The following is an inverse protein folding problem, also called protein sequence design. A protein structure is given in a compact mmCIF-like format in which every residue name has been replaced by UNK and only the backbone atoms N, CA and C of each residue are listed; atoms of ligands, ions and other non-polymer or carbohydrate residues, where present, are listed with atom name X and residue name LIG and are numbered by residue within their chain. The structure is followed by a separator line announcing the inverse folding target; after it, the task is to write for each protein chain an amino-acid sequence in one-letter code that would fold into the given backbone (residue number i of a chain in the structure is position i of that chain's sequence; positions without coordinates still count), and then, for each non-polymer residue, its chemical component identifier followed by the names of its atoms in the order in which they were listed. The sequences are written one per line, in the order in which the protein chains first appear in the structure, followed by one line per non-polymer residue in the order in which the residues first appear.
data_IF_469227851001
#
_entry.id   IF_469227851001
#
_cell.length_a   1.000
_cell.length_b   1.000
_cell.length_c   1.000
_cell.angle_alpha   90.00
_cell.angle_beta   90.00
_cell.angle_gamma   90.00
#
_symmetry.space_group_name_H-M   'P 1'
#
loop_
_entity.id
_entity.type
_entity.pdbx_description
1 polymer ?
#
# COMPACT_ATOMS: atom_id res chain seq x y z
N UNK A 1 15.08 -19.84 -1.87
CA UNK A 1 16.60 -20.37 -1.00
C UNK A 1 16.86 -19.72 0.27
N UNK A 2 16.60 -18.82 0.73
CA UNK A 2 16.13 -18.40 2.15
C UNK A 2 16.00 -19.40 3.37
N UNK A 3 14.83 -20.64 2.69
CA UNK A 3 13.92 -21.33 2.95
C UNK A 3 14.52 -22.59 2.88
N UNK A 4 14.96 -23.11 1.72
CA UNK A 4 15.44 -24.21 1.16
C UNK A 4 17.32 -24.33 1.84
N UNK A 5 18.07 -23.55 1.76
CA UNK A 5 19.22 -23.11 1.89
C UNK A 5 19.16 -23.06 4.12
N UNK A 6 18.02 -22.75 4.30
CA UNK A 6 18.22 -23.07 6.04
C UNK A 6 18.60 -21.66 6.68
N UNK A 7 18.63 -20.52 5.38
CA UNK A 7 19.15 -19.21 6.06
C UNK A 7 18.51 -18.57 6.66
N UNK A 8 17.37 -18.78 6.79
CA UNK A 8 16.26 -17.29 7.84
C UNK A 8 16.19 -17.84 9.35
N UNK A 9 16.04 -17.15 9.60
CA UNK A 9 15.94 -17.23 11.25
C UNK A 9 14.77 -18.09 11.70
N UNK A 10 15.04 -19.30 12.02
CA UNK A 10 13.85 -20.00 12.21
C UNK A 10 13.71 -19.87 13.81
N UNK A 11 14.52 -19.14 14.66
CA UNK A 11 13.58 -18.66 15.99
C UNK A 11 12.71 -17.77 16.10
N UNK A 12 13.25 -16.83 15.02
CA UNK A 12 12.45 -14.96 14.85
C UNK A 12 11.17 -15.96 14.76
N UNK A 13 11.01 -16.39 13.26
CA UNK A 13 9.85 -16.67 13.02
C UNK A 13 8.95 -17.77 13.66
N UNK A 14 9.63 -18.81 14.24
CA UNK A 14 8.98 -19.48 15.32
C UNK A 14 8.14 -18.60 16.37
N UNK A 15 8.47 -17.47 17.16
CA UNK A 15 8.40 -16.75 18.32
C UNK A 15 7.74 -15.42 17.84
N UNK A 16 7.84 -14.70 16.59
CA UNK A 16 6.87 -13.26 16.37
C UNK A 16 6.33 -13.38 15.36
N UNK A 17 6.01 -14.97 14.90
CA UNK A 17 4.55 -14.81 13.20
C UNK A 17 4.03 -15.99 12.88
N UNK A 18 3.03 -15.84 12.46
CA UNK A 18 2.10 -16.81 12.40
C UNK A 18 1.81 -17.31 10.90
N UNK A 19 1.79 -18.51 10.58
CA UNK A 19 1.29 -18.70 9.30
C UNK A 19 1.99 -19.05 7.99
N UNK A 20 3.13 -18.94 8.62
CA UNK A 20 4.66 -19.74 8.29
C UNK A 20 4.94 -20.99 7.05
N UNK A 21 4.12 -22.06 8.23
CA UNK A 21 3.94 -23.74 7.43
C UNK A 21 2.71 -23.17 5.73
N UNK A 22 1.79 -22.59 5.45
CA UNK A 22 1.33 -22.27 4.52
C UNK A 22 2.25 -21.69 3.48
N UNK A 23 2.54 -20.45 4.05
CA UNK A 23 3.75 -19.94 3.18
C UNK A 23 4.70 -20.59 2.63
N UNK A 24 5.39 -21.56 3.56
CA UNK A 24 6.40 -22.22 3.05
C UNK A 24 5.91 -23.30 1.86
N UNK A 25 4.77 -23.87 2.01
CA UNK A 25 4.17 -24.91 1.80
C UNK A 25 3.96 -23.87 -0.26
N UNK A 26 3.79 -23.21 -0.08
CA UNK A 26 3.14 -22.07 -1.44
C UNK A 26 4.05 -21.92 -2.19
N UNK A 27 5.52 -21.58 -1.33
CA UNK A 27 6.77 -20.92 -2.18
C UNK A 27 7.53 -22.01 -2.42
N UNK A 28 7.65 -23.43 -1.49
CA UNK A 28 7.77 -25.16 -2.61
C UNK A 28 7.07 -25.44 -3.68
N UNK A 29 5.62 -24.68 -4.04
CA UNK A 29 5.07 -25.09 -4.43
C UNK A 29 3.78 -26.42 -4.37
N UNK A 30 4.29 -26.46 -2.86
CA UNK A 30 3.27 -27.72 -2.41
C UNK A 30 1.83 -27.74 -2.23
N UNK A 31 1.16 -26.32 -2.38
CA UNK A 31 -0.20 -25.90 -2.34
C UNK A 31 -0.60 -25.45 -3.87
N UNK A 32 0.18 -25.55 -5.02
CA UNK A 32 -0.31 -25.06 -6.28
C UNK A 32 0.75 -25.94 -7.05
N UNK A 33 1.62 -26.35 -7.14
CA UNK A 33 2.33 -27.31 -7.80
C UNK A 33 3.37 -26.25 -8.65
N UNK A 34 3.69 -25.08 -8.12
CA UNK A 34 4.59 -24.67 -8.99
C UNK A 34 5.38 -23.87 -7.77
N UNK A 35 6.75 -24.44 -7.57
CA UNK A 35 8.01 -24.14 -6.77
C UNK A 35 8.63 -22.19 -7.43
N UNK A 36 8.49 -21.45 -6.50
CA UNK A 36 9.31 -19.85 -6.64
C UNK A 36 10.46 -19.79 -6.50
N UNK A 37 11.04 -20.64 -7.50
CA UNK A 37 12.49 -20.53 -7.68
C UNK A 37 12.91 -19.44 -7.84
N UNK A 38 14.33 -19.18 -7.63
CA UNK A 38 15.07 -18.04 -8.61
C UNK A 38 14.91 -17.96 -10.34
N UNK A 39 14.71 -19.41 -10.64
CA UNK A 39 14.61 -19.19 -12.19
C UNK A 39 13.34 -19.24 -12.40
N UNK A 40 12.30 -19.47 -11.51
CA UNK A 40 10.92 -19.16 -11.63
C UNK A 40 10.67 -17.45 -11.74
N UNK A 41 11.61 -16.84 -10.77
CA UNK A 41 11.21 -15.32 -10.43
C UNK A 41 12.27 -15.07 -11.63
N UNK A 42 13.34 -14.80 -11.95
CA UNK A 42 14.08 -14.82 -13.04
C UNK A 42 13.43 -14.57 -14.14
N UNK A 43 12.22 -15.70 -14.63
CA UNK A 43 11.44 -15.48 -15.90
C UNK A 43 10.32 -14.02 -15.88
N UNK A 44 10.18 -13.48 -14.64
CA UNK A 44 9.22 -12.59 -14.72
C UNK A 44 9.56 -11.26 -14.55
N UNK A 45 10.82 -11.38 -13.45
CA UNK A 45 11.33 -10.43 -12.59
C UNK A 45 12.41 -9.24 -14.08
N UNK A 46 12.99 -10.28 -15.60
CA UNK A 46 14.02 -10.09 -15.94
C UNK A 46 15.22 -9.93 -14.63
N UNK A 47 15.64 -9.63 -13.64
CA UNK A 47 16.53 -10.04 -12.85
C UNK A 47 17.02 -11.52 -13.13
N UNK A 48 18.72 -11.69 -13.33
CA UNK A 48 19.49 -12.99 -13.45
C UNK A 48 19.36 -13.75 -12.11
N UNK A 49 19.29 -15.07 -12.39
CA UNK A 49 18.67 -15.82 -11.24
C UNK A 49 19.62 -16.10 -10.48
N UNK A 50 21.21 -15.95 -11.22
CA UNK A 50 22.60 -15.75 -9.73
C UNK A 50 22.28 -14.45 -9.06
N UNK A 51 21.79 -13.33 -9.41
CA UNK A 51 21.96 -12.00 -9.12
C UNK A 51 20.86 -12.47 -7.62
N UNK A 52 19.53 -12.69 -7.91
CA UNK A 52 18.49 -13.02 -6.90
C UNK A 52 19.10 -13.89 -5.98
N UNK A 53 19.82 -14.96 -6.04
CA UNK A 53 20.34 -15.74 -4.78
C UNK A 53 21.20 -14.79 -4.29
N UNK A 54 22.44 -14.15 -5.15
CA UNK A 54 23.46 -13.48 -4.24
C UNK A 54 22.64 -12.09 -3.53
N UNK A 55 21.92 -12.10 -3.98
CA UNK A 55 21.17 -10.90 -3.10
C UNK A 55 20.43 -11.61 -1.63
N UNK A 56 19.72 -12.15 -2.29
CA UNK A 56 19.26 -13.36 -0.59
C UNK A 56 20.68 -13.90 0.38
N UNK A 57 21.58 -14.21 -0.06
CA UNK A 57 22.81 -14.61 0.83
C UNK A 57 23.20 -13.24 1.09
N UNK A 58 23.49 -12.77 0.70
CA UNK A 58 24.15 -10.85 1.15
C UNK A 58 22.79 -10.87 2.46
N UNK A 59 21.69 -10.42 2.17
CA UNK A 59 20.52 -10.06 2.94
C UNK A 59 20.82 -10.98 4.46
N UNK A 60 20.63 -12.20 4.22
CA UNK A 60 20.83 -13.18 5.15
C UNK A 60 21.97 -13.32 5.94
N UNK A 61 23.45 -12.91 5.67
CA UNK A 61 24.87 -12.89 6.46
C UNK A 61 25.41 -11.44 6.91
N UNK A 62 24.36 -10.47 6.56
CA UNK A 62 24.40 -9.01 6.71
C UNK A 62 23.42 -8.59 7.69
N UNK A 63 23.82 -7.20 8.57
CA UNK A 63 22.79 -6.63 8.93
C UNK A 63 22.15 -5.60 7.87
N UNK A 64 20.91 -5.98 7.45
CA UNK A 64 19.87 -5.64 6.77
C UNK A 64 18.81 -4.65 6.78
N UNK A 65 18.69 -3.33 6.49
CA UNK A 65 17.61 -2.80 6.74
C UNK A 65 17.11 -2.78 5.34
N UNK A 66 15.45 -3.33 4.85
CA UNK A 66 15.06 -3.53 3.91
C UNK A 66 13.98 -2.01 3.65
N UNK A 67 14.33 -1.12 2.98
CA UNK A 67 13.06 0.22 2.98
C UNK A 67 12.70 -0.06 1.07
N UNK A 68 11.36 0.13 1.16
CA UNK A 68 10.65 0.21 -0.09
C UNK A 68 9.47 1.47 -0.07
N UNK A 69 9.94 2.27 -1.47
CA UNK A 69 8.90 3.32 -1.72
C UNK A 69 7.64 2.84 -1.65
N UNK A 70 6.84 3.88 -1.10
CA UNK A 70 5.43 3.80 -0.87
C UNK A 70 4.65 3.76 -2.30
N UNK A 71 5.51 4.30 -3.46
CA UNK A 71 4.52 4.05 -4.72
C UNK A 71 4.58 2.58 -5.14
N UNK A 72 5.13 1.17 -4.70
CA UNK A 72 5.23 0.05 -5.00
C UNK A 72 3.55 -0.34 -4.63
N UNK A 73 3.14 0.25 -3.75
CA UNK A 73 1.54 -0.61 -3.65
C UNK A 73 0.63 0.88 -4.17
N UNK A 74 1.14 1.65 -5.28
CA UNK A 74 0.47 2.27 -5.76
C UNK A 74 0.01 1.57 -7.45
N UNK A 75 -0.36 0.34 -7.32
CA UNK A 75 -0.69 -0.53 -8.50
C UNK A 75 -1.47 -1.59 -8.33
N UNK A 76 -2.12 -2.57 -9.22
CA UNK A 76 -3.20 -3.26 -9.11
C UNK A 76 -2.46 -4.54 -7.85
N UNK A 77 -3.06 -5.05 -7.26
CA UNK A 77 -2.36 -6.30 -6.28
C UNK A 77 -1.75 -5.36 -5.76
N UNK A 78 -1.18 -4.00 -5.03
CA UNK A 78 -0.16 -3.35 -4.57
C UNK A 78 0.00 -3.87 -3.32
N UNK A 79 -1.05 -4.34 -2.61
CA UNK A 79 -1.17 -4.91 -0.92
C UNK A 79 0.04 -5.64 -0.87
N UNK A 80 0.10 -6.76 -2.42
CA UNK A 80 0.97 -7.77 -2.15
C UNK A 80 2.41 -7.68 -2.11
N UNK A 81 2.93 -6.56 -2.73
CA UNK A 81 3.86 -5.92 -2.38
C UNK A 81 4.19 -5.72 -0.82
N UNK A 82 3.73 -5.27 -0.48
CA UNK A 82 3.89 -5.21 1.35
C UNK A 82 4.19 -6.23 2.01
N UNK A 83 3.02 -6.80 1.67
CA UNK A 83 2.90 -8.16 2.57
C UNK A 83 4.11 -9.20 2.26
N UNK A 84 4.38 -9.23 0.69
CA UNK A 84 5.70 -9.94 0.43
C UNK A 84 7.15 -9.69 1.40
N UNK A 85 7.07 -7.82 1.34
CA UNK A 85 8.40 -7.35 2.06
C UNK A 85 8.07 -8.05 3.72
N UNK A 86 7.21 -7.57 4.33
CA UNK A 86 7.02 -7.90 5.44
C UNK A 86 7.55 -9.40 5.90
N UNK A 87 7.24 -10.24 4.97
CA UNK A 87 7.55 -11.54 5.04
C UNK A 87 8.62 -12.02 5.00
N UNK A 88 9.69 -11.36 3.83
CA UNK A 88 11.03 -11.41 4.22
C UNK A 88 11.61 -10.76 5.03
N UNK A 89 11.70 -9.60 5.37
CA UNK A 89 12.15 -9.04 6.10
C UNK A 89 12.06 -10.47 7.90
N UNK A 90 11.04 -10.92 8.13
CA UNK A 90 10.38 -11.53 8.96
C UNK A 90 11.54 -12.93 8.93
N UNK A 91 11.34 -13.35 7.66
CA UNK A 91 12.51 -14.43 7.18
C UNK A 91 13.52 -14.03 7.36
N UNK A 92 14.58 -13.23 7.59
CA UNK A 92 15.32 -12.59 7.94
C UNK A 92 16.23 -12.29 9.32
N UNK A 93 14.67 -11.97 10.38
CA UNK A 93 14.74 -12.35 11.38
C UNK A 93 15.31 -11.06 12.32
N UNK A 94 15.43 -10.03 11.29
CA UNK A 94 16.21 -8.64 12.20
C UNK A 94 15.35 -7.75 12.34
N UNK A 95 14.04 -7.82 12.41
CA UNK A 95 13.08 -6.98 12.66
C UNK A 95 13.23 -6.28 14.33
N UNK A 96 12.92 -5.39 14.54
CA UNK A 96 13.38 -4.60 16.22
C UNK A 96 15.08 -4.33 16.37
N UNK A 97 16.05 -5.13 15.46
CA UNK A 97 17.04 -4.48 15.90
C UNK A 97 17.80 -3.16 15.51
N UNK A 98 18.77 -2.55 15.48
CA UNK A 98 19.68 -1.14 15.82
C UNK A 98 19.88 -2.06 13.90
N UNK A 99 19.63 -0.90 12.84
CA UNK A 99 19.95 -0.64 11.15
C UNK A 99 19.77 -1.89 11.00
N UNK A 100 18.34 -2.44 11.21
CA UNK A 100 17.88 -4.30 10.65
C UNK A 100 16.63 -4.24 10.31
N UNK A 101 15.97 -4.41 10.04
CA UNK A 101 14.33 -4.81 9.29
C UNK A 101 13.72 -4.14 8.60
N UNK A 102 12.87 -3.02 9.00
CA UNK A 102 12.01 -2.98 7.60
C UNK A 102 11.37 -1.03 7.56
N UNK A 103 11.57 -0.55 6.92
CA UNK A 103 11.12 0.85 6.63
C UNK A 103 10.08 1.14 5.26
N UNK A 104 9.15 1.65 5.31
CA UNK A 104 8.03 2.07 4.57
C UNK A 104 7.98 3.59 4.32
N UNK A 105 9.21 4.03 3.10
CA UNK A 105 8.79 5.53 2.88
C UNK A 105 10.22 5.64 3.96
N UNK A 106 11.00 5.19 3.99
CA UNK A 106 11.81 6.15 5.09
C UNK A 106 12.21 7.80 4.85
N UNK A 107 12.55 8.12 4.01
CA UNK A 107 12.89 9.64 3.32
C UNK A 107 11.55 9.68 2.75
N UNK A 108 10.39 9.38 2.39
CA UNK A 108 9.34 10.23 1.59
C UNK A 108 8.77 11.37 2.45
N UNK A 109 9.15 11.43 3.60
CA UNK A 109 8.36 12.77 3.95
C UNK A 109 9.52 13.78 4.61
N UNK A 110 10.62 13.53 4.19
CA UNK A 110 12.16 14.35 4.50
C UNK A 110 12.50 14.62 6.12
N UNK A 111 12.01 13.34 7.17
CA UNK A 111 12.13 13.13 8.08
C UNK A 111 13.14 12.38 8.68
N UNK A 112 13.55 11.74 7.81
CA UNK A 112 14.78 10.99 8.21
C UNK A 112 16.22 11.44 8.79
N UNK A 113 16.17 11.46 10.29
CA UNK A 113 17.63 12.38 10.95
C UNK A 113 17.07 13.51 11.09
N UNK A 114 16.17 14.30 10.89
CA UNK A 114 15.06 15.34 11.73
C UNK A 114 14.99 15.43 12.43
N UNK A 115 15.70 16.65 13.63
CA UNK A 115 15.45 16.89 15.27
C UNK A 115 13.43 17.98 14.94
N UNK A 116 12.49 17.05 14.74
CA UNK A 116 11.31 17.89 15.16
C UNK A 116 10.84 17.93 16.52
N UNK A 117 10.72 19.29 16.92
CA UNK A 117 9.90 19.66 18.27
C UNK A 117 8.52 19.28 17.64
N UNK A 118 7.36 18.45 18.10
CA UNK A 118 6.53 18.61 18.34
C UNK A 118 5.55 19.22 18.52
N UNK A 119 4.90 20.36 17.00
CA UNK A 119 4.02 21.16 16.94
C UNK A 119 3.15 21.00 16.22
N UNK A 120 1.44 21.34 17.16
CA UNK A 120 0.30 21.59 16.52
C UNK A 120 -0.27 22.99 16.70
N UNK A 121 -0.15 23.55 15.00
CA UNK A 121 -0.78 24.77 15.03
C UNK A 121 -2.06 24.85 16.13
N UNK A 122 -3.06 25.91 15.72
CA UNK A 122 -4.18 26.00 15.91
C UNK A 122 -5.46 25.14 15.45
N UNK A 123 -6.50 24.56 15.90
CA UNK A 123 -7.65 23.71 15.36
C UNK A 123 -8.76 23.80 15.75
N UNK A 124 -10.11 24.46 14.84
CA UNK A 124 -11.15 24.47 15.13
C UNK A 124 -11.61 23.06 15.77
N UNK A 125 -12.37 22.87 16.55
CA UNK A 125 -13.34 21.65 16.33
C UNK A 125 -13.78 21.03 15.49
N UNK A 126 -14.02 19.50 15.10
CA UNK A 126 -14.33 19.89 13.48
C UNK A 126 -15.90 19.20 13.95
N UNK A 127 -16.73 19.01 15.32
CA UNK A 127 -17.95 18.48 15.52
C UNK A 127 -17.83 16.70 15.37
N UNK A 128 -19.46 16.68 15.51
CA UNK A 128 -19.60 15.13 15.02
C UNK A 128 -20.63 14.65 13.58
N UNK A 129 -19.93 14.23 12.99
CA UNK A 129 -20.53 14.00 11.77
C UNK A 129 -21.96 13.25 11.87
N UNK A 130 -23.07 13.41 11.48
CA UNK A 130 -24.42 12.53 11.24
C UNK A 130 -24.09 11.26 10.78
N UNK A 131 -23.67 11.91 9.24
CA UNK A 131 -23.35 10.63 8.18
C UNK A 131 -22.09 9.54 8.83
N UNK A 132 -22.90 8.42 8.91
CA UNK A 132 -21.51 7.26 9.30
C UNK A 132 -21.13 6.59 8.02
N UNK A 133 -21.86 6.92 6.81
CA UNK A 133 -21.14 6.20 5.42
C UNK A 133 -20.13 6.75 4.97
N UNK A 134 -19.11 6.10 4.62
CA UNK A 134 -17.74 6.35 4.09
C UNK A 134 -17.67 5.39 2.79
N UNK A 135 -17.20 5.85 1.83
CA UNK A 135 -16.31 5.40 0.82
C UNK A 135 -14.69 5.72 0.74
N UNK A 136 -14.04 4.58 0.01
CA UNK A 136 -12.66 4.57 -0.68
C UNK A 136 -12.31 5.64 -1.27
N UNK A 137 -11.29 6.81 -0.77
CA UNK A 137 -11.47 8.14 -1.60
C UNK A 137 -11.31 7.83 -3.46
N UNK A 138 -10.52 6.40 -3.66
CA UNK A 138 -10.38 6.34 -5.03
C UNK A 138 -12.17 5.96 -5.86
N UNK A 139 -12.48 5.94 -5.21
CA UNK A 139 -14.04 5.37 -5.73
C UNK A 139 -14.88 6.33 -5.80
N UNK A 140 -14.65 7.93 -5.93
CA UNK A 140 -15.34 9.16 -5.51
C UNK A 140 -15.53 9.23 -7.05
N UNK A 141 -15.41 8.87 -8.76
CA UNK A 141 -15.63 8.64 -9.58
C UNK A 141 -17.05 7.72 -9.67
N UNK A 142 -16.75 6.49 -9.31
CA UNK A 142 -17.47 5.21 -9.30
C UNK A 142 -19.08 5.72 -8.72
N UNK A 143 -18.76 6.38 -7.52
CA UNK A 143 -20.19 6.47 -6.27
C UNK A 143 -20.43 7.71 -7.14
N UNK A 144 -20.04 8.65 -8.15
CA UNK A 144 -20.84 9.62 -8.50
C UNK A 144 -21.54 9.14 -10.05
N UNK A 145 -20.73 7.87 -10.72
CA UNK A 145 -21.25 7.43 -11.79
C UNK A 145 -22.72 6.50 -11.67
N UNK A 146 -22.45 5.87 -10.35
CA UNK A 146 -23.12 4.86 -9.99
C UNK A 146 -23.95 4.58 -8.52
N UNK A 147 -24.70 5.79 -8.50
CA UNK A 147 -25.45 5.73 -7.42
C UNK A 147 -26.58 4.47 -6.80
N UNK A 148 -26.26 4.25 -5.76
CA UNK A 148 -27.22 2.77 -5.04
C UNK A 148 -26.18 1.28 -5.77
N UNK A 149 -25.38 1.26 -6.63
CA UNK A 149 -24.88 0.18 -7.03
C UNK A 149 -24.14 -0.03 -5.57
N UNK A 150 -23.85 -1.70 -5.45
CA UNK A 150 -22.85 -2.50 -4.44
C UNK A 150 -22.15 -2.79 -5.00
N UNK A 151 -20.66 -2.48 -3.96
CA UNK A 151 -19.29 -3.07 -3.89
C UNK A 151 -19.00 -3.37 -2.60
N UNK A 152 -17.62 -3.95 -3.13
CA UNK A 152 -16.81 -4.91 -1.91
C UNK A 152 -15.39 -3.97 -1.74
N UNK A 153 -15.49 -3.82 -0.12
CA UNK A 153 -14.19 -3.16 0.52
C UNK A 153 -13.99 -3.67 1.77
N UNK A 154 -12.66 -4.04 2.06
CA UNK A 154 -12.45 -4.74 3.25
C UNK A 154 -13.11 -5.80 3.67
N UNK A 155 -13.91 -6.69 3.20
CA UNK A 155 -14.42 -7.87 3.69
C UNK A 155 -15.97 -6.97 3.96
N UNK A 156 -16.46 -5.98 3.31
CA UNK A 156 -17.80 -5.49 3.77
C UNK A 156 -18.54 -5.50 2.31
N UNK A 157 -20.01 -5.44 2.14
CA UNK A 157 -20.42 -5.28 1.38
C UNK A 157 -21.67 -3.75 1.24
N UNK A 158 -20.96 -2.84 0.35
CA UNK A 158 -21.25 -1.84 0.56
C UNK A 158 -22.31 -1.32 -0.61
N UNK A 159 -22.92 0.13 -0.49
CA UNK A 159 -23.60 0.85 -1.43
C UNK A 159 -23.26 2.08 -1.20
N UNK A 160 -23.00 2.59 -2.90
CA UNK A 160 -22.89 4.06 -3.05
C UNK A 160 -23.97 5.08 -3.08
N UNK A 161 -23.34 6.04 -2.05
CA UNK A 161 -24.57 6.83 -1.48
C UNK A 161 -24.90 7.81 -3.04
N UNK A 162 -26.03 8.58 -3.05
CA UNK A 162 -26.20 9.63 -4.13
C UNK A 162 -25.92 10.48 -3.76
N UNK A 163 -25.22 11.10 -4.08
CA UNK A 163 -24.25 12.28 -3.94
C UNK A 163 -24.93 13.73 -4.87
N UNK A 164 -25.57 14.39 -4.21
CA UNK A 164 -26.18 15.86 -4.87
C UNK A 164 -25.49 17.24 -4.70
N UNK A 165 -24.46 17.29 -4.37
CA UNK A 165 -23.73 18.78 -3.54
C UNK A 165 -22.12 17.50 -3.45
N UNK A 166 -21.23 18.56 -3.56
CA UNK A 166 -19.92 18.10 -3.37
C UNK A 166 -19.05 19.46 -3.02
N UNK A 167 -18.53 19.87 -1.74
CA UNK A 167 -17.77 20.50 -1.56
C UNK A 167 -16.25 20.73 -1.27
N UNK A 168 -15.57 21.39 -2.29
CA UNK A 168 -14.04 20.21 -2.15
C UNK A 168 -13.42 22.16 -1.76
N UNK A 169 -12.30 21.88 -0.98
CA UNK A 169 -11.43 22.50 -0.78
C UNK A 169 -10.00 21.76 -0.55
N UNK A 170 -8.98 22.48 -0.41
CA UNK A 170 -7.69 22.65 -0.12
C UNK A 170 -7.00 21.42 -0.72
N UNK A 171 -7.65 20.76 -2.08
CA UNK A 171 -7.40 19.73 -3.23
C UNK A 171 -7.99 20.21 -4.14
N UNK A 172 -7.31 19.56 -5.51
CA UNK A 172 -7.56 19.62 -6.77
C UNK A 172 -7.88 17.75 -7.25
N UNK A 173 -9.19 17.32 -7.40
CA UNK A 173 -9.32 16.09 -7.86
C UNK A 173 -9.50 16.01 -9.66
N UNK A 174 -8.75 16.84 -10.26
CA UNK A 174 -8.24 16.97 -11.46
C UNK A 174 -6.83 16.46 -11.53
N UNK A 175 -5.89 16.79 -11.18
CA UNK A 175 -4.61 16.44 -10.78
C UNK A 175 -4.68 14.91 -9.83
N UNK A 176 -5.03 14.59 -9.18
CA UNK A 176 -4.57 14.10 -8.13
C UNK A 176 -5.50 12.24 -8.62
N UNK A 177 -6.73 12.16 -9.23
CA UNK A 177 -7.63 11.42 -9.58
C UNK A 177 -7.30 10.91 -11.22
N UNK A 178 -7.61 9.52 -11.03
CA UNK A 178 -6.87 8.77 -12.31
C UNK A 178 -8.50 9.06 -13.17
N UNK A 179 -8.24 8.65 -14.42
CA UNK A 179 -8.82 8.92 -15.96
C UNK A 179 -9.65 10.00 -15.68
N UNK A 180 -9.04 11.10 -16.20
CA UNK A 180 -10.08 12.54 -16.54
C UNK A 180 -11.03 12.60 -16.84
N UNK A 181 -11.22 12.02 -18.20
CA UNK A 181 -12.48 11.65 -19.24
C UNK A 181 -13.56 11.03 -18.45
N UNK A 182 -13.65 10.01 -17.30
CA UNK A 182 -14.64 9.71 -16.81
C UNK A 182 -14.48 10.17 -15.51
N UNK A 183 -13.53 11.01 -14.91
CA UNK A 183 -14.01 12.24 -13.76
C UNK A 183 -15.12 13.01 -13.86
N UNK A 184 -14.49 13.47 -15.40
CA UNK A 184 -15.58 14.64 -16.55
C UNK A 184 -16.73 14.03 -16.13
N UNK A 185 -17.34 13.29 -16.58
CA UNK A 185 -18.65 13.05 -16.51
C UNK A 185 -18.91 12.67 -15.10
N UNK A 186 -18.24 11.92 -14.25
CA UNK A 186 -18.61 11.83 -12.95
C UNK A 186 -18.82 13.12 -12.22
N UNK A 187 -17.95 14.44 -12.56
CA UNK A 187 -18.39 15.66 -11.68
C UNK A 187 -19.06 16.21 -12.08
N UNK A 188 -20.18 16.19 -13.51
CA UNK A 188 -21.71 16.60 -14.14
C UNK A 188 -22.43 15.96 -13.12
N UNK A 189 -22.62 15.11 -12.27
CA UNK A 189 -23.66 14.25 -11.93
C UNK A 189 -24.57 14.83 -10.88
N UNK A 190 -23.37 15.53 -9.47
CA UNK A 190 -23.82 16.03 -8.31
C UNK A 190 -24.54 17.09 -9.21
N UNK A 191 -26.02 17.74 -8.58
CA UNK A 191 -26.80 19.34 -9.45
C UNK A 191 -25.87 20.88 -8.47
N UNK A 192 -24.85 20.01 -7.41
CA UNK A 192 -24.32 21.68 -7.26
C UNK A 192 -22.84 21.40 -7.31
N UNK A 193 -21.84 21.57 -7.00
CA UNK A 193 -19.71 21.76 -6.97
C UNK A 193 -19.64 22.92 -6.66
N UNK A 194 -19.10 23.54 -5.48
CA UNK A 194 -18.14 24.40 -4.89
C UNK A 194 -17.18 24.11 -4.60
N UNK A 195 -16.26 24.55 -5.16
CA UNK A 195 -14.54 24.97 -4.87
C UNK A 195 -14.15 25.70 -4.45
N UNK A 196 -13.46 25.18 -3.33
CA UNK A 196 -12.91 26.42 -2.64
C UNK A 196 -11.87 26.33 -2.52
N UNK A 197 -10.71 27.23 -3.28
CA UNK A 197 -9.01 27.56 -3.46
C UNK A 197 -8.62 29.16 -3.32
N UNK A 198 -7.55 28.78 -2.90
CA UNK A 198 -7.01 30.16 -3.26
C UNK A 198 -6.49 30.59 -4.84
N UNK A 199 -6.27 29.13 -5.17
CA UNK A 199 -5.54 29.64 -6.71
C UNK A 199 -6.44 28.98 -7.89
N UNK A 200 -6.92 29.51 -9.05
CA UNK A 200 -7.74 28.99 -10.10
C UNK A 200 -6.74 27.56 -10.72
N UNK A 201 -7.85 26.19 -10.89
CA UNK A 201 -7.59 25.14 -10.64
C UNK A 201 -8.97 24.40 -11.75
N UNK A 202 -8.42 23.65 -12.43
CA UNK A 202 -9.64 22.78 -13.25
C UNK A 202 -10.76 22.16 -12.78
N UNK A 203 -11.12 22.41 -11.45
CA UNK A 203 -12.18 21.78 -10.91
C UNK A 203 -13.69 22.88 -10.83
N UNK A 204 -12.96 24.41 -11.51
CA UNK A 204 -13.55 25.18 -10.93
C UNK A 204 -13.73 25.92 -12.56
#
# INVERSE_FOLDING_TARGET
MLIVESLYDAQFVASHTVGFEPYRAYLLGESDGIAKTPRWAAAITGIAEQEIVSLARMMASQRTMVNISWSIQRARQGEQAYWATVALTALLGQIGTPGGGLGFGYACTNLAGASRKAFSGPRLPAGENAVSSVIPVARLADMLLHPGEEYEFDGQHLRYPDIRLVYWAGGNAFHHHQDLNQLCEAWRRPETVVVHEPVLDRAG
#
